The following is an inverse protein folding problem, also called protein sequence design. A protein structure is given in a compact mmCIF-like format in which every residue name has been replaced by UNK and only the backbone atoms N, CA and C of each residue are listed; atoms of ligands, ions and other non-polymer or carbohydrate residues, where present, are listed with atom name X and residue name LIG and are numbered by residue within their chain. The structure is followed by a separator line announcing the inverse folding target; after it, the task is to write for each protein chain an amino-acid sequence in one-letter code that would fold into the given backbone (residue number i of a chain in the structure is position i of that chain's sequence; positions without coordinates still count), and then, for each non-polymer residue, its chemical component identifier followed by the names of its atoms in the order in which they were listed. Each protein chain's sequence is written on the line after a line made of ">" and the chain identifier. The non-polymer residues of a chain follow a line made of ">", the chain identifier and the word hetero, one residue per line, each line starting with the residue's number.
data_IF_283860119817
#
_entry.id   IF_283860119817
#
_cell.length_a   1.000
_cell.length_b   1.000
_cell.length_c   1.000
_cell.angle_alpha   90.00
_cell.angle_beta   90.00
_cell.angle_gamma   90.00
#
_symmetry.space_group_name_H-M   'P 1'
#
loop_
_entity.id
_entity.type
_entity.pdbx_description
1 polymer ?
#
# COMPACT_ATOMS: atom_id res chain seq x y z
N UNK A 1 47.64 -51.73 10.11
CA UNK A 1 47.93 -50.32 10.00
C UNK A 1 46.32 -50.12 9.02
N UNK A 2 45.77 -49.63 9.68
CA UNK A 2 44.18 -48.95 9.21
C UNK A 2 43.57 -47.53 9.35
N UNK A 3 43.81 -46.73 7.97
CA UNK A 3 43.10 -45.32 8.36
C UNK A 3 41.50 -45.68 8.07
N UNK A 4 41.17 -44.81 9.27
CA UNK A 4 39.29 -44.34 9.46
C UNK A 4 39.63 -42.84 9.13
N UNK A 5 38.88 -42.70 8.36
CA UNK A 5 38.51 -41.36 7.74
C UNK A 5 37.17 -40.95 8.83
N UNK A 6 37.03 -39.76 9.19
CA UNK A 6 35.89 -39.60 10.32
C UNK A 6 35.84 -37.76 9.27
N UNK A 7 34.94 -37.97 8.41
CA UNK A 7 33.79 -36.54 8.06
C UNK A 7 32.85 -36.58 9.11
N UNK A 8 33.27 -34.71 9.43
CA UNK A 8 31.97 -34.41 10.24
C UNK A 8 31.77 -34.28 9.71
N UNK A 9 30.04 -34.30 9.81
CA UNK A 9 28.95 -33.84 9.20
C UNK A 9 28.57 -32.40 10.09
N UNK A 10 28.58 -31.27 8.74
CA UNK A 10 28.21 -29.79 9.28
C UNK A 10 27.06 -29.74 9.31
N UNK A 11 26.33 -29.88 10.46
CA UNK A 11 24.59 -29.61 10.82
C UNK A 11 24.71 -27.72 9.76
N UNK A 12 23.90 -27.39 9.01
CA UNK A 12 23.37 -25.96 8.88
C UNK A 12 22.27 -26.11 9.96
N UNK A 13 22.49 -25.16 10.93
CA UNK A 13 21.64 -24.79 11.71
C UNK A 13 20.50 -23.77 10.72
N UNK A 14 19.37 -24.19 11.41
CA UNK A 14 18.70 -23.37 10.14
C UNK A 14 17.86 -21.99 11.22
N UNK A 15 18.67 -20.64 9.81
CA UNK A 15 19.13 -19.37 11.23
C UNK A 15 17.76 -18.93 10.64
N UNK A 16 16.66 -19.34 11.34
CA UNK A 16 15.54 -18.67 11.15
C UNK A 16 14.86 -17.76 12.21
N UNK A 17 15.12 -16.54 12.76
CA UNK A 17 15.27 -15.96 13.75
C UNK A 17 13.64 -16.44 14.53
N UNK A 18 13.96 -16.63 15.85
CA UNK A 18 12.78 -17.29 16.25
C UNK A 18 11.75 -15.62 17.28
N UNK A 19 10.76 -16.40 16.83
CA UNK A 19 9.22 -15.73 17.21
C UNK A 19 9.72 -14.49 18.62
N UNK A 20 10.57 -15.01 19.38
CA UNK A 20 11.24 -14.02 20.65
C UNK A 20 12.26 -13.14 20.30
N UNK A 21 13.31 -13.69 18.93
CA UNK A 21 14.38 -12.42 18.50
C UNK A 21 13.73 -11.65 17.64
N UNK A 22 12.72 -11.86 17.10
CA UNK A 22 11.72 -10.84 16.15
C UNK A 22 10.68 -9.96 17.22
N UNK A 23 10.40 -10.28 18.49
CA UNK A 23 9.50 -9.34 19.79
C UNK A 23 11.15 -8.78 20.09
N UNK A 24 11.84 -8.76 20.21
CA UNK A 24 13.30 -8.40 20.90
C UNK A 24 13.84 -7.58 20.18
N UNK A 25 14.05 -7.89 18.76
CA UNK A 25 13.91 -6.45 17.92
C UNK A 25 12.98 -5.77 17.36
N UNK A 26 11.81 -6.04 17.94
CA UNK A 26 10.49 -4.56 17.80
C UNK A 26 10.73 -3.59 19.08
N UNK A 27 10.66 -4.56 20.12
CA UNK A 27 11.13 -3.74 21.55
C UNK A 27 12.40 -2.96 21.13
N UNK A 28 13.86 -3.37 20.73
CA UNK A 28 14.75 -2.35 20.58
C UNK A 28 14.78 -1.09 20.06
N UNK A 29 14.14 -1.01 18.71
CA UNK A 29 13.70 -0.42 17.46
C UNK A 29 12.76 0.56 18.55
N UNK A 30 11.57 0.21 19.24
CA UNK A 30 10.85 1.40 19.30
C UNK A 30 11.17 1.81 20.65
N UNK A 31 12.44 1.41 21.67
CA UNK A 31 12.85 1.82 22.72
C UNK A 31 14.13 3.29 22.55
N UNK A 32 14.61 3.10 21.22
CA UNK A 32 15.44 3.94 20.56
C UNK A 32 14.84 5.54 20.36
N UNK A 33 13.66 5.27 19.93
CA UNK A 33 13.12 6.36 19.48
C UNK A 33 12.14 7.39 20.34
N UNK A 34 11.82 7.01 21.62
CA UNK A 34 11.33 7.46 22.80
C UNK A 34 12.64 8.69 23.19
N UNK A 35 13.91 7.82 23.36
CA UNK A 35 15.35 8.66 24.15
C UNK A 35 15.68 9.85 22.70
N UNK A 36 15.04 10.18 21.44
CA UNK A 36 15.66 11.04 21.02
C UNK A 36 14.59 11.81 20.74
N UNK A 37 13.33 11.65 20.98
CA UNK A 37 11.98 12.90 20.81
C UNK A 37 12.10 13.67 22.22
N UNK A 38 12.88 13.11 23.75
CA UNK A 38 12.49 13.93 24.16
C UNK A 38 14.06 15.59 24.52
N UNK A 39 14.92 14.93 23.90
CA UNK A 39 15.75 16.33 23.68
C UNK A 39 15.90 17.30 22.60
N UNK A 40 14.74 16.85 21.76
CA UNK A 40 14.28 17.58 20.78
C UNK A 40 13.34 18.66 21.18
N UNK A 41 12.43 18.00 22.07
CA UNK A 41 11.41 18.98 23.17
C UNK A 41 11.77 20.00 23.92
N UNK A 42 12.93 19.78 24.28
CA UNK A 42 13.82 21.04 24.94
C UNK A 42 14.01 22.45 24.42
N UNK A 43 14.57 22.09 23.12
CA UNK A 43 15.22 22.82 22.15
C UNK A 43 14.14 23.83 21.38
N UNK A 44 12.66 23.39 21.18
CA UNK A 44 11.86 23.78 20.65
C UNK A 44 11.38 25.03 21.04
N UNK A 45 11.03 25.69 22.49
CA UNK A 45 10.64 26.62 23.31
C UNK A 45 11.15 27.57 23.59
N UNK A 46 11.79 28.14 22.70
CA UNK A 46 12.79 29.23 23.14
C UNK A 46 13.00 30.54 21.55
N UNK A 47 12.06 29.49 20.86
CA UNK A 47 11.67 30.63 19.33
C UNK A 47 10.81 30.89 18.82
N UNK A 48 9.53 31.30 19.05
CA UNK A 48 8.36 31.06 18.05
C UNK A 48 7.71 32.70 18.27
N UNK A 49 8.41 33.99 17.85
CA UNK A 49 6.94 35.13 17.13
C UNK A 49 6.57 34.81 16.63
N UNK A 50 4.93 34.65 16.88
CA UNK A 50 3.66 34.85 16.02
C UNK A 50 3.77 35.85 14.79
N UNK A 51 3.81 35.10 13.77
CA UNK A 51 3.66 35.62 12.34
C UNK A 51 2.46 34.70 11.86
N UNK A 52 1.18 34.75 12.21
CA UNK A 52 0.13 34.60 11.55
C UNK A 52 -0.55 34.77 10.03
N UNK A 53 0.28 34.19 9.14
CA UNK A 53 0.00 34.26 7.76
C UNK A 53 -1.54 33.51 7.55
N UNK A 54 -2.61 34.35 7.05
CA UNK A 54 -3.68 33.50 7.04
C UNK A 54 -3.47 33.37 5.20
N UNK A 55 -2.76 31.79 4.81
CA UNK A 55 -2.51 31.68 3.67
C UNK A 55 -4.68 31.06 3.74
N UNK A 56 -5.14 31.93 3.18
CA UNK A 56 -6.72 31.99 2.57
C UNK A 56 -6.64 31.16 1.63
N UNK A 57 -6.60 29.37 1.24
CA UNK A 57 -6.30 28.42 0.48
C UNK A 57 -7.76 28.72 -0.48
N UNK A 58 -7.42 29.23 -1.54
CA UNK A 58 -8.79 28.95 -2.27
C UNK A 58 -9.30 27.50 -2.92
N UNK A 59 -10.46 27.17 -2.39
CA UNK A 59 -11.14 26.25 -2.62
C UNK A 59 -11.32 26.02 -4.23
N UNK A 60 -11.15 25.74 -5.16
CA UNK A 60 -11.78 25.56 -6.42
C UNK A 60 -13.16 24.79 -6.50
N UNK A 61 -13.93 25.31 -6.96
CA UNK A 61 -15.38 24.62 -6.82
C UNK A 61 -15.87 23.80 -7.16
N UNK A 62 -14.94 23.33 -8.06
CA UNK A 62 -14.77 21.74 -8.37
C UNK A 62 -14.75 20.52 -7.29
N UNK A 63 -13.99 21.18 -6.40
CA UNK A 63 -13.65 20.48 -5.23
C UNK A 63 -14.33 20.03 -4.62
N UNK A 64 -15.47 20.88 -4.42
CA UNK A 64 -16.78 21.10 -3.27
C UNK A 64 -17.72 20.17 -3.87
N UNK A 65 -18.28 19.95 -5.36
CA UNK A 65 -18.51 18.92 -5.83
C UNK A 65 -18.23 17.78 -5.77
N UNK A 66 -17.32 17.28 -5.82
CA UNK A 66 -16.49 16.04 -5.43
C UNK A 66 -16.64 15.67 -4.92
N UNK A 67 -16.70 16.50 -3.19
CA UNK A 67 -16.48 16.64 -2.02
C UNK A 67 -17.48 16.18 -1.15
N UNK A 68 -19.10 16.69 -2.11
CA UNK A 68 -20.60 16.49 -2.05
C UNK A 68 -20.71 15.23 -2.31
N UNK A 69 -20.41 14.57 -3.46
CA UNK A 69 -21.34 12.94 -3.54
C UNK A 69 -19.97 11.84 -2.72
N UNK A 70 -18.96 12.28 -2.93
CA UNK A 70 -17.86 11.82 -1.71
C UNK A 70 -18.06 11.20 -0.64
N UNK A 71 -18.65 12.65 -0.04
CA UNK A 71 -19.48 12.90 1.83
C UNK A 71 -20.68 11.51 1.42
N UNK A 72 -21.55 12.11 0.72
CA UNK A 72 -23.40 11.13 0.91
C UNK A 72 -22.59 9.88 1.15
N UNK A 73 -21.53 9.11 0.21
CA UNK A 73 -21.30 7.66 -0.18
C UNK A 73 -20.43 7.72 1.34
N UNK A 74 -19.22 8.24 1.28
CA UNK A 74 -18.80 7.72 2.98
C UNK A 74 -19.33 8.23 4.29
N UNK A 75 -20.43 8.71 4.22
CA UNK A 75 -21.56 8.74 5.14
C UNK A 75 -22.39 7.73 5.21
N UNK A 76 -23.13 7.23 3.86
CA UNK A 76 -23.10 5.60 3.73
C UNK A 76 -22.41 4.70 5.02
N UNK A 77 -21.29 4.60 3.92
CA UNK A 77 -20.46 3.12 4.26
C UNK A 77 -20.27 3.14 5.92
N UNK A 78 -19.78 4.83 6.07
CA UNK A 78 -19.56 4.72 7.80
C UNK A 78 -20.57 4.47 8.72
N UNK A 79 -21.82 4.71 7.95
CA UNK A 79 -22.85 3.97 8.87
C UNK A 79 -22.88 2.56 9.08
N UNK A 80 -22.82 2.07 7.82
CA UNK A 80 -22.96 0.66 7.32
C UNK A 80 -21.64 -0.07 8.02
N UNK A 81 -20.64 0.44 8.56
CA UNK A 81 -19.84 -0.31 8.54
C UNK A 81 -18.82 -0.04 9.97
N UNK A 82 -19.58 0.72 10.78
CA UNK A 82 -19.22 0.85 12.08
C UNK A 82 -18.24 1.79 12.26
N UNK A 83 -17.90 2.61 10.69
CA UNK A 83 -16.88 3.60 10.58
C UNK A 83 -15.59 2.76 10.36
N UNK A 84 -15.55 1.57 10.08
CA UNK A 84 -14.43 0.84 9.27
C UNK A 84 -14.17 0.76 7.98
N UNK A 85 -14.79 0.97 7.18
CA UNK A 85 -14.75 1.09 5.99
C UNK A 85 -13.77 2.68 5.89
N UNK A 86 -13.66 3.23 6.24
CA UNK A 86 -12.82 4.71 6.32
C UNK A 86 -11.93 5.02 7.23
N UNK A 87 -11.66 3.60 7.87
CA UNK A 87 -10.57 4.06 8.96
C UNK A 87 -9.27 3.87 7.96
N UNK A 88 -8.09 4.58 8.54
CA UNK A 88 -6.78 4.19 7.99
C UNK A 88 -6.09 4.41 8.71
N UNK A 89 -4.80 3.66 8.34
CA UNK A 89 -3.24 2.75 9.65
C UNK A 89 -3.12 4.05 9.75
N UNK A 90 -2.52 3.94 10.94
CA UNK A 90 -1.59 4.91 11.61
C UNK A 90 0.26 4.62 11.36
N UNK A 91 0.72 5.66 10.24
CA UNK A 91 1.96 5.09 9.69
C UNK A 91 3.21 5.20 10.76
N UNK A 92 3.07 6.11 12.11
CA UNK A 92 4.04 6.77 13.13
C UNK A 92 4.59 5.44 13.13
N UNK A 93 5.95 5.61 13.51
CA UNK A 93 6.89 6.28 12.98
C UNK A 93 7.06 7.25 11.89
N UNK A 94 6.39 6.57 10.58
CA UNK A 94 7.17 6.86 9.32
C UNK A 94 6.31 7.94 9.14
N UNK A 95 6.75 9.02 8.22
CA UNK A 95 6.29 9.80 7.57
C UNK A 95 6.68 10.49 6.22
N UNK A 96 6.58 11.53 5.27
CA UNK A 96 6.66 11.71 4.31
C UNK A 96 8.18 12.23 3.80
N UNK A 97 8.70 12.52 5.02
CA UNK A 97 9.81 13.06 5.59
C UNK A 97 11.02 11.76 5.88
N UNK A 98 10.84 10.72 6.03
CA UNK A 98 11.63 9.75 6.35
C UNK A 98 11.72 8.73 5.49
N UNK A 99 13.27 8.18 5.82
CA UNK A 99 13.32 6.93 4.52
C UNK A 99 12.06 6.01 4.23
N UNK A 100 11.38 5.73 6.00
CA UNK A 100 10.50 4.68 5.62
C UNK A 100 9.13 5.12 5.06
N UNK A 101 8.40 6.10 5.00
CA UNK A 101 7.94 6.71 4.26
C UNK A 101 8.11 6.61 2.61
N UNK A 102 9.46 7.04 2.00
CA UNK A 102 10.03 6.83 0.87
C UNK A 102 9.78 5.75 0.83
N UNK A 103 10.31 4.26 1.19
CA UNK A 103 9.93 2.98 0.86
C UNK A 103 8.71 2.82 0.51
N UNK A 104 7.66 3.06 1.57
CA UNK A 104 6.44 2.77 1.56
C UNK A 104 5.80 3.45 0.08
N UNK A 105 6.22 4.82 -0.24
CA UNK A 105 5.45 5.32 -1.24
C UNK A 105 5.97 5.10 -2.47
N UNK A 106 7.45 4.88 -2.57
CA UNK A 106 7.97 3.91 -3.69
C UNK A 106 7.43 2.31 -4.16
N UNK A 107 6.71 1.70 -3.05
CA UNK A 107 6.19 0.24 -3.73
C UNK A 107 4.77 0.59 -4.84
N UNK A 108 4.84 1.73 -5.03
CA UNK A 108 3.55 1.89 -5.78
C UNK A 108 4.12 2.05 -7.22
N UNK A 109 5.52 2.23 -7.31
CA UNK A 109 6.31 1.38 -8.79
C UNK A 109 5.64 0.19 -9.20
N UNK A 110 5.54 -0.34 -8.21
CA UNK A 110 5.26 -1.67 -9.32
C UNK A 110 4.00 -1.67 -10.10
N UNK A 111 3.04 -0.54 -9.54
CA UNK A 111 1.67 -0.62 -10.14
C UNK A 111 2.22 0.30 -11.71
N UNK A 112 3.12 0.91 -11.49
CA UNK A 112 3.47 1.86 -12.60
C UNK A 112 3.86 1.11 -13.60
N UNK A 113 4.93 0.14 -13.02
CA UNK A 113 5.73 -0.89 -13.85
C UNK A 113 5.07 -1.90 -14.86
N UNK A 114 3.84 -2.64 -13.81
CA UNK A 114 2.88 -3.16 -13.97
C UNK A 114 2.12 -2.54 -15.47
N UNK A 115 1.97 -1.46 -15.19
CA UNK A 115 0.27 -0.56 -15.94
C UNK A 115 1.27 -0.36 -17.31
N UNK A 116 2.63 -0.04 -17.20
CA UNK A 116 3.21 0.22 -18.58
C UNK A 116 4.01 -0.63 -19.19
N UNK A 117 4.10 -2.01 -19.05
CA UNK A 117 4.03 -2.86 -19.75
C UNK A 117 3.02 -3.50 -20.15
N UNK A 118 1.53 -3.42 -19.72
CA UNK A 118 0.65 -3.51 -20.29
C UNK A 118 0.11 -3.37 -21.38
N UNK A 119 0.71 -1.81 -21.03
CA UNK A 119 0.40 -0.79 -22.28
C UNK A 119 1.34 -0.73 -23.36
N UNK A 120 2.76 -1.53 -23.15
CA UNK A 120 3.68 -1.70 -24.23
C UNK A 120 3.67 -2.81 -24.94
N UNK A 121 2.28 -4.18 -24.27
CA UNK A 121 1.78 -5.58 -24.53
C UNK A 121 0.24 -5.24 -25.28
N UNK A 122 -0.14 -3.51 -25.48
CA UNK A 122 -1.35 -3.25 -26.43
C UNK A 122 -2.71 -3.53 -25.63
N UNK A 123 -2.48 -3.80 -24.10
CA UNK A 123 -3.49 -3.96 -23.29
C UNK A 123 -3.61 -2.66 -22.68
N UNK A 124 -4.50 -1.46 -23.52
CA UNK A 124 -4.27 -0.32 -22.80
C UNK A 124 -5.38 0.20 -21.92
N UNK A 125 -6.56 -0.55 -21.99
CA UNK A 125 -7.78 -0.52 -20.57
C UNK A 125 -7.01 -1.13 -19.23
N UNK A 126 -6.53 -2.13 -19.03
CA UNK A 126 -5.88 -2.49 -17.61
C UNK A 126 -4.82 -2.05 -17.65
N UNK A 127 -3.73 -1.60 -18.71
CA UNK A 127 -2.49 -1.20 -17.98
C UNK A 127 -2.97 0.25 -17.86
N UNK A 128 -3.89 0.92 -18.46
CA UNK A 128 -4.39 2.66 -17.91
C UNK A 128 -5.24 2.65 -16.55
N UNK A 129 -5.83 1.63 -16.04
CA UNK A 129 -6.31 1.53 -14.97
C UNK A 129 -5.40 1.08 -14.02
N UNK A 130 -4.57 0.43 -14.18
CA UNK A 130 -3.58 0.12 -13.26
C UNK A 130 -2.64 1.36 -12.77
N UNK A 131 -2.16 2.07 -14.12
CA UNK A 131 -1.15 3.11 -13.82
C UNK A 131 -2.04 4.42 -13.11
N UNK A 132 -3.67 4.54 -13.38
CA UNK A 132 -4.31 5.31 -11.88
C UNK A 132 -4.37 4.80 -10.88
N UNK A 133 -4.29 3.52 -10.85
CA UNK A 133 -3.99 3.08 -9.01
C UNK A 133 -2.55 3.03 -8.53
N UNK A 134 -1.76 3.54 -9.28
CA UNK A 134 -0.74 3.84 -8.87
C UNK A 134 -0.60 5.22 -8.46
N UNK A 135 -1.35 6.27 -9.25
CA UNK A 135 -1.69 7.81 -9.10
C UNK A 135 -2.25 7.91 -7.62
N UNK A 136 -3.50 7.12 -7.37
CA UNK A 136 -4.52 7.44 -6.89
C UNK A 136 -4.67 6.90 -5.21
N UNK A 137 -3.48 5.59 -5.46
CA UNK A 137 -2.44 4.98 -3.55
C UNK A 137 -1.82 5.83 -3.44
N UNK A 138 -0.84 6.46 -4.55
CA UNK A 138 0.68 7.21 -3.79
C UNK A 138 -0.31 8.60 -3.27
N UNK A 139 -1.00 9.04 -4.46
CA UNK A 139 -1.58 10.31 -3.33
C UNK A 139 -2.12 10.26 -2.28
N UNK A 140 -3.04 8.83 -1.78
CA UNK A 140 -3.70 8.77 -0.74
C UNK A 140 -2.45 8.22 0.57
N UNK A 141 -1.44 7.71 0.28
CA UNK A 141 -0.82 6.81 1.09
C UNK A 141 0.22 8.38 1.49
N UNK A 142 0.62 9.26 0.68
CA UNK A 142 1.54 10.52 0.35
C UNK A 142 0.71 11.33 1.89
N UNK A 143 -1.16 11.51 1.98
CA UNK A 143 -1.68 12.36 2.40
C UNK A 143 -1.76 11.68 3.79
N UNK A 144 -1.83 10.46 3.64
CA UNK A 144 -1.61 9.49 5.14
C UNK A 144 -0.28 9.76 6.08
N UNK A 145 0.93 9.81 5.41
CA UNK A 145 1.72 9.88 5.75
C UNK A 145 2.04 11.38 6.40
N UNK A 146 1.37 12.45 5.86
CA UNK A 146 1.34 13.62 6.47
C UNK A 146 0.72 13.91 7.65
N UNK A 147 -0.07 12.63 7.94
CA UNK A 147 -1.30 13.40 9.23
C UNK A 147 -0.29 13.35 10.54
N UNK A 148 -0.47 14.05 11.20
CA UNK A 148 0.12 14.54 12.63
C UNK A 148 -0.73 13.36 13.76
N UNK A 149 -0.28 13.23 14.90
CA UNK A 149 -1.04 12.47 15.93
C UNK A 149 -2.22 12.77 16.28
N UNK A 150 -2.91 11.29 16.02
CA UNK A 150 -4.34 11.15 16.25
C UNK A 150 -5.57 12.16 15.82
N UNK A 151 -4.82 12.13 14.28
CA UNK A 151 -5.80 12.89 13.10
C UNK A 151 -6.36 11.75 12.51
N UNK A 152 -7.05 10.83 12.59
CA UNK A 152 -7.45 9.71 11.67
C UNK A 152 -8.62 10.09 10.72
N UNK A 153 -8.92 11.00 11.08
CA UNK A 153 -10.35 11.71 10.79
C UNK A 153 -9.83 12.89 10.08
N UNK A 154 -8.83 13.04 9.02
CA UNK A 154 -9.06 14.25 8.38
C UNK A 154 -9.39 14.19 6.78
N UNK A 155 -10.31 14.30 6.66
CA UNK A 155 -11.33 14.78 5.16
C UNK A 155 -10.29 14.43 4.03
N UNK A 156 -9.57 15.52 4.01
CA UNK A 156 -8.58 15.37 2.49
C UNK A 156 -8.14 13.77 2.15
N UNK A 157 -7.81 13.15 3.57
CA UNK A 157 -7.67 11.87 3.39
C UNK A 157 -8.39 10.68 3.20
N UNK A 158 -9.43 10.68 3.33
CA UNK A 158 -10.84 9.76 3.10
C UNK A 158 -11.16 10.13 2.21
N UNK A 159 -11.41 11.17 1.40
CA UNK A 159 -11.39 11.71 -0.28
C UNK A 159 -10.48 10.81 -0.78
N UNK A 160 -9.24 11.19 -0.67
CA UNK A 160 -8.12 10.80 -1.41
C UNK A 160 -8.35 8.86 -1.30
N UNK A 161 -8.69 8.42 -0.13
CA UNK A 161 -8.68 6.94 -0.10
C UNK A 161 -10.07 6.24 -0.61
N UNK A 162 -11.00 6.82 -0.89
CA UNK A 162 -12.22 6.91 -1.85
C UNK A 162 -11.82 6.45 -2.83
N UNK A 163 -11.25 7.72 -3.83
CA UNK A 163 -10.48 7.66 -4.73
C UNK A 163 -9.50 6.49 -5.00
N UNK A 164 -9.04 6.22 -4.35
CA UNK A 164 -7.92 5.18 -4.04
C UNK A 164 -8.45 3.93 -4.34
N UNK A 165 -9.79 3.70 -3.40
CA UNK A 165 -10.59 2.38 -3.37
C UNK A 165 -11.31 2.41 -4.78
N UNK A 166 -12.01 3.69 -5.23
CA UNK A 166 -12.59 2.99 -6.25
C UNK A 166 -11.43 2.97 -7.71
N UNK A 167 -10.34 2.89 -7.50
CA UNK A 167 -9.28 2.58 -8.87
C UNK A 167 -9.22 1.32 -8.58
N UNK A 168 -8.87 0.72 -7.41
CA UNK A 168 -8.44 -0.53 -7.29
C UNK A 168 -9.25 -1.33 -7.41
N UNK A 169 -10.48 -1.14 -6.99
CA UNK A 169 -12.00 -1.94 -7.31
C UNK A 169 -12.37 -1.83 -8.67
N UNK A 170 -12.40 -0.77 -9.20
CA UNK A 170 -12.53 -1.01 -10.96
C UNK A 170 -11.15 -1.80 -11.78
N UNK A 171 -10.21 -1.64 -11.30
CA UNK A 171 -8.82 -3.07 -12.11
C UNK A 171 -9.59 -3.73 -11.64
N UNK A 172 -9.45 -4.13 -10.37
CA UNK A 172 -9.59 -5.83 -9.57
C UNK A 172 -11.18 -6.26 -10.72
N UNK A 173 -12.40 -5.32 -10.86
CA UNK A 173 -13.13 -5.51 -11.81
C UNK A 173 -12.94 -5.80 -13.43
N UNK A 174 -12.15 -5.14 -13.81
CA UNK A 174 -11.54 -5.41 -15.31
C UNK A 174 -10.63 -7.05 -15.30
N UNK A 175 -10.19 -6.65 -14.25
CA UNK A 175 -9.35 -8.04 -14.47
C UNK A 175 -9.78 -9.28 -13.98
N UNK A 176 -11.14 -9.89 -13.40
CA UNK A 176 -12.55 -10.53 -13.32
C UNK A 176 -12.81 -10.43 -14.38
N UNK A 177 -13.47 -9.34 -15.22
CA UNK A 177 -13.91 -9.58 -16.63
C UNK A 177 -13.16 -10.02 -17.52
N UNK A 178 -12.08 -10.10 -17.67
CA UNK A 178 -11.44 -10.80 -18.78
C UNK A 178 -11.07 -12.19 -18.48
N UNK A 179 -10.91 -12.50 -17.03
CA UNK A 179 -10.56 -13.68 -16.72
C UNK A 179 -11.58 -14.62 -16.59
N UNK A 180 -13.31 -14.08 -17.19
CA UNK A 180 -14.51 -14.68 -17.33
C UNK A 180 -14.89 -14.78 -18.61
N UNK A 181 -13.90 -13.81 -19.61
CA UNK A 181 -14.31 -13.98 -20.87
C UNK A 181 -13.30 -14.38 -21.55
N UNK A 182 -12.05 -14.99 -21.02
CA UNK A 182 -11.18 -16.01 -21.78
C UNK A 182 -11.81 -17.36 -21.91
N UNK A 183 -12.96 -17.80 -20.68
CA UNK A 183 -13.42 -18.97 -20.00
C UNK A 183 -11.84 -19.66 -19.27
N UNK A 184 -10.63 -19.22 -19.09
CA UNK A 184 -9.67 -19.81 -18.91
C UNK A 184 -9.01 -19.59 -17.32
N UNK A 185 -8.86 -21.25 -17.55
CA UNK A 185 -8.35 -21.47 -15.32
C UNK A 185 -7.31 -20.56 -15.49
N UNK A 186 -7.37 -19.69 -14.07
CA UNK A 186 -5.95 -18.99 -13.52
C UNK A 186 -5.02 -20.01 -13.34
N UNK A 187 -3.47 -19.46 -14.23
CA UNK A 187 -2.62 -20.47 -13.69
C UNK A 187 -2.21 -20.41 -12.32
N UNK A 188 -0.98 -20.91 -11.91
CA UNK A 188 -1.01 -21.46 -10.56
C UNK A 188 -0.29 -20.44 -10.04
N UNK A 189 0.83 -19.37 -10.91
CA UNK A 189 1.18 -18.40 -10.73
C UNK A 189 0.05 -17.16 -10.63
N UNK A 190 -0.79 -16.77 -10.96
CA UNK A 190 -2.07 -15.99 -10.93
C UNK A 190 -2.58 -16.20 -10.04
N UNK A 191 -3.19 -17.60 -9.22
CA UNK A 191 -3.30 -17.96 -8.29
C UNK A 191 -2.55 -17.32 -6.82
N UNK A 192 -1.95 -17.85 -7.26
CA UNK A 192 -0.19 -17.79 -5.74
C UNK A 192 -0.13 -15.81 -5.72
N UNK A 193 0.13 -15.16 -6.46
CA UNK A 193 -0.12 -13.81 -6.51
C UNK A 193 -1.12 -12.85 -5.99
N UNK A 194 -2.13 -13.49 -6.62
CA UNK A 194 -3.88 -13.30 -5.99
C UNK A 194 -4.06 -13.07 -4.61
N UNK A 195 -3.76 -14.53 -4.20
CA UNK A 195 -3.91 -14.99 -3.45
C UNK A 195 -3.39 -14.48 -2.33
N UNK A 196 -1.83 -14.17 -2.55
CA UNK A 196 -0.37 -13.87 -1.57
C UNK A 196 -1.12 -12.87 -1.14
N UNK A 197 -1.45 -11.56 -2.15
CA UNK A 197 -1.59 -10.02 -1.90
C UNK A 197 -2.47 -9.82 -1.47
N UNK A 198 -3.99 -10.55 -1.39
CA UNK A 198 -4.91 -11.13 -0.65
C UNK A 198 -4.54 -10.97 0.91
N UNK A 199 -3.54 -11.99 0.87
CA UNK A 199 -3.66 -12.32 2.33
C UNK A 199 -2.55 -10.98 2.93
N UNK A 200 -2.02 -10.56 2.21
CA UNK A 200 -1.10 -9.42 2.86
C UNK A 200 -2.09 -7.93 3.31
N UNK A 201 -3.01 -7.58 2.42
CA UNK A 201 -4.45 -6.85 2.61
C UNK A 201 -5.64 -6.69 3.80
N UNK A 202 -5.45 -8.19 3.93
CA UNK A 202 -5.97 -9.18 5.23
C UNK A 202 -5.40 -8.58 6.36
N UNK A 203 -4.09 -8.60 6.37
CA UNK A 203 -3.27 -8.94 7.68
C UNK A 203 -2.93 -7.38 7.60
N UNK A 204 -3.01 -6.18 6.78
CA UNK A 204 -3.07 -4.99 7.16
C UNK A 204 -3.89 -4.51 7.45
N UNK A 205 -5.17 -4.85 7.25
CA UNK A 205 -6.26 -4.47 8.36
C UNK A 205 -7.04 -5.15 9.62
N UNK A 206 -5.64 -6.12 10.15
CA UNK A 206 -5.97 -6.34 11.35
C UNK A 206 -4.46 -5.65 11.67
N UNK A 207 -3.68 -5.19 10.79
CA UNK A 207 -2.57 -4.20 12.09
C UNK A 207 -2.74 -3.01 11.13
N UNK A 208 -3.77 -2.31 11.29
CA UNK A 208 -3.78 -0.48 10.94
C UNK A 208 -2.79 0.17 11.65
N UNK A 209 -1.66 -0.26 12.53
CA UNK A 209 -0.39 0.84 12.92
C UNK A 209 0.77 0.25 12.78
N UNK A 210 1.64 1.43 12.41
CA UNK A 210 2.77 1.54 12.56
C UNK A 210 3.75 0.62 11.67
N UNK A 211 5.17 -0.32 11.67
CA UNK A 211 5.64 -1.14 10.82
C UNK A 211 4.90 -2.05 9.85
N UNK A 212 4.37 -2.88 11.03
CA UNK A 212 3.92 -3.75 10.24
C UNK A 212 2.67 -3.33 9.15
N UNK A 213 2.10 -2.60 9.00
CA UNK A 213 1.20 -2.01 8.43
C UNK A 213 1.85 -1.82 6.98
N UNK A 214 2.68 -0.69 7.03
CA UNK A 214 3.92 -0.67 5.92
C UNK A 214 4.26 -1.59 5.42
N UNK A 215 4.97 -3.02 6.09
CA UNK A 215 5.45 -3.96 5.39
C UNK A 215 4.36 -4.68 4.49
N UNK A 216 3.47 -5.10 5.41
CA UNK A 216 1.74 -5.98 4.67
C UNK A 216 1.41 -5.46 3.60
N UNK A 217 1.31 -3.61 3.42
CA UNK A 217 0.39 -2.83 2.66
C UNK A 217 1.87 -3.11 1.17
N UNK A 218 2.45 -2.65 1.97
CA UNK A 218 3.84 -2.61 0.59
C UNK A 218 3.80 -3.80 -0.02
N UNK A 219 3.57 -5.07 0.34
CA UNK A 219 3.63 -6.38 -0.02
C UNK A 219 2.15 -6.41 -0.73
N UNK A 220 0.96 -5.96 -0.68
CA UNK A 220 -0.07 -6.16 -0.89
C UNK A 220 -0.17 -5.54 -2.10
N UNK A 221 0.71 -3.92 -2.51
CA UNK A 221 1.04 -3.35 -3.51
C UNK A 221 1.48 -4.09 -4.79
N UNK A 222 3.01 -4.91 -3.90
CA UNK A 222 3.69 -5.79 -5.52
C UNK A 222 3.01 -6.91 -5.91
N UNK A 223 2.12 -7.24 -5.21
CA UNK A 223 1.38 -8.92 -5.43
C UNK A 223 0.22 -9.01 -6.34
N UNK A 224 -0.30 -7.23 -5.74
CA UNK A 224 -1.64 -6.70 -6.69
C UNK A 224 -1.01 -6.09 -8.21
N UNK A 225 -0.15 -5.59 -7.93
CA UNK A 225 0.73 -5.20 -9.47
C UNK A 225 0.69 -6.65 -10.00
N UNK A 226 1.52 -7.48 -9.79
CA UNK A 226 1.97 -8.37 -10.52
C UNK A 226 0.62 -9.51 -10.73
N UNK A 227 -0.16 -9.65 -9.94
CA UNK A 227 -1.65 -10.36 -10.47
C UNK A 227 -2.14 -9.46 -11.68
N UNK A 228 -2.34 -8.13 -11.79
CA UNK A 228 -2.72 -7.28 -12.64
C UNK A 228 -2.13 -7.50 -13.65
N UNK A 229 -1.03 -7.65 -13.80
CA UNK A 229 0.33 -8.01 -14.75
C UNK A 229 -0.18 -9.63 -15.54
N UNK A 230 -0.33 -10.25 -14.78
CA UNK A 230 -0.35 -11.48 -15.12
C UNK A 230 -1.73 -11.76 -15.52
N UNK A 231 -2.81 -11.35 -15.09
CA UNK A 231 -3.87 -11.40 -15.97
C UNK A 231 -3.84 -10.58 -16.95
N UNK A 232 -3.50 -9.37 -17.46
CA UNK A 232 -3.49 -9.13 -18.69
C UNK A 232 -2.90 -9.42 -19.65
N UNK A 233 -2.09 -10.38 -19.23
CA UNK A 233 -0.36 -10.90 -20.31
C UNK A 233 -1.52 -12.03 -20.51
N UNK A 234 -2.07 -12.91 -19.96
CA UNK A 234 -3.26 -14.06 -20.10
C UNK A 234 -4.25 -13.68 -21.32
N UNK A 235 -4.96 -12.48 -20.71
CA UNK A 235 -5.79 -11.84 -21.46
C UNK A 235 -5.54 -11.63 -23.05
N UNK A 236 -4.36 -10.72 -23.20
CA UNK A 236 -3.38 -10.98 -24.92
C UNK A 236 -3.33 -12.14 -25.40
N UNK A 237 -2.70 -13.09 -24.27
CA UNK A 237 -2.63 -14.08 -24.90
C UNK A 237 -3.24 -15.20 -25.86
N UNK A 238 -4.99 -14.90 -25.38
CA UNK A 238 -5.71 -15.87 -25.50
C UNK A 238 -6.61 -14.97 -26.79
N UNK A 239 -6.30 -13.17 -26.64
CA UNK A 239 -6.73 -12.69 -28.19
C UNK A 239 -5.44 -12.00 -28.55
N UNK A 240 -4.65 -12.68 -29.40
CA UNK A 240 -3.46 -12.16 -29.82
C UNK A 240 -3.72 -11.32 -31.43
N UNK A 241 -4.71 -11.57 -31.78
CA UNK A 241 -5.20 -11.11 -33.05
C UNK A 241 -6.88 -10.28 -33.05
N UNK A 242 -7.47 -9.79 -32.25
CA UNK A 242 -9.06 -8.82 -32.17
C UNK A 242 -8.23 -7.29 -32.79
N UNK A 243 -7.91 -7.46 -34.17
CA UNK A 243 -6.77 -6.74 -34.52
C UNK A 243 -7.59 -4.75 -34.59
N UNK A 244 -6.87 -4.82 -34.18
CA UNK A 244 -5.76 -2.90 -34.68
C UNK A 244 -5.27 -3.42 -35.85
#
# INVERSE_FOLDING_TARGET
>A
MSYSTGLKEGRSEDMRPTLTEFQQFLEDVFSMDIRNSSKKKQNLNKTTATTTIHTRRSQSPNLHLLSSVVKSFQEYLYENTEGWAFSYADLRPASERNFMGHVFLATNLAYVLAGSALLLEKDYLLGCMTELCAVASFQYHFQQLQQPYQRAKDEAVRVALTIDYVTALSSIGIGIAYLVQDHSLPSGQLLATATTGLVFLLLGWIWEEGLPYVVLHSCWHIFSAATAYLVGTTHISNYPHSGM
#
